data_IF_410813387871
#
_entry.id   IF_410813387871
#
_cell.length_a   1.000
_cell.length_b   1.000
_cell.length_c   1.000
_cell.angle_alpha   90.00
_cell.angle_beta   90.00
_cell.angle_gamma   90.00
#
_symmetry.space_group_name_H-M   'P 1'
#
loop_
_entity.id
_entity.type
_entity.pdbx_description
1 polymer ?
#
# COMPACT_ATOMS: atom_id res chain seq x y z
N UNK A 1 37.64 18.02 19.10
CA UNK A 1 36.93 16.78 17.93
C UNK A 1 37.01 18.35 17.24
N UNK A 2 37.12 17.89 15.85
CA UNK A 2 37.04 18.73 14.77
C UNK A 2 35.44 18.72 14.26
N UNK A 3 35.24 19.63 13.37
CA UNK A 3 33.60 19.58 12.93
C UNK A 3 34.29 18.11 11.83
N UNK A 4 34.55 18.15 11.14
CA UNK A 4 35.36 16.72 10.48
C UNK A 4 34.83 14.98 11.43
N UNK A 5 35.52 15.13 12.58
CA UNK A 5 35.22 14.05 13.05
C UNK A 5 33.62 13.82 13.15
N UNK A 6 32.83 14.91 13.91
CA UNK A 6 31.66 15.03 14.14
C UNK A 6 30.38 14.50 12.77
N UNK A 7 31.01 15.15 11.39
CA UNK A 7 30.27 14.74 10.02
C UNK A 7 30.18 13.27 10.34
N UNK A 8 31.58 13.11 10.28
CA UNK A 8 31.83 11.62 9.69
C UNK A 8 30.95 10.51 11.13
N UNK A 9 31.39 10.93 12.32
CA UNK A 9 30.38 10.20 13.25
C UNK A 9 29.12 10.36 12.60
N UNK A 10 28.03 11.03 12.37
CA UNK A 10 26.62 11.31 11.84
C UNK A 10 26.51 10.52 10.93
N UNK A 11 27.64 10.90 9.77
CA UNK A 11 27.30 10.18 8.58
C UNK A 11 27.20 8.28 9.04
N UNK A 12 28.14 8.00 9.93
CA UNK A 12 28.31 6.42 9.97
C UNK A 12 26.67 6.03 10.94
N UNK A 13 26.28 6.88 11.40
CA UNK A 13 24.98 6.84 12.20
C UNK A 13 24.12 6.60 11.20
N UNK A 14 24.15 7.04 10.46
CA UNK A 14 22.59 7.83 9.42
C UNK A 14 23.00 6.60 8.47
N UNK A 15 24.25 5.99 8.22
CA UNK A 15 24.59 4.91 7.06
C UNK A 15 23.35 3.54 7.97
N UNK A 16 24.40 3.32 9.25
CA UNK A 16 23.95 2.37 9.87
C UNK A 16 22.26 1.93 10.01
N UNK A 17 21.63 3.28 9.79
CA UNK A 17 20.34 3.17 10.41
C UNK A 17 19.55 2.91 8.94
N UNK A 18 19.83 3.57 8.11
CA UNK A 18 19.33 3.36 6.64
C UNK A 18 19.65 1.69 6.36
N UNK A 19 20.63 1.18 6.74
CA UNK A 19 21.09 -0.67 6.36
C UNK A 19 20.26 -1.40 6.99
N UNK A 20 20.00 -0.65 8.03
CA UNK A 20 18.98 -1.93 9.20
C UNK A 20 17.60 -1.37 8.54
N UNK A 21 16.59 -0.08 8.45
CA UNK A 21 15.49 -0.01 8.03
C UNK A 21 15.46 -0.81 6.49
N UNK A 22 16.26 -0.59 5.49
CA UNK A 22 16.09 -1.74 4.46
C UNK A 22 16.01 -2.97 4.43
N UNK A 23 16.89 -3.38 5.72
CA UNK A 23 16.46 -5.12 5.75
C UNK A 23 15.29 -5.64 6.59
N UNK A 24 15.36 -4.82 7.69
CA UNK A 24 14.17 -4.91 9.05
C UNK A 24 12.72 -4.41 8.67
N UNK A 25 12.22 -3.42 7.76
CA UNK A 25 11.19 -2.74 7.73
C UNK A 25 10.74 -3.21 6.45
N UNK A 26 11.62 -3.69 5.49
CA UNK A 26 11.13 -4.08 4.29
C UNK A 26 10.84 -5.36 4.44
N UNK A 27 10.88 -6.58 5.40
CA UNK A 27 10.37 -7.85 5.19
C UNK A 27 8.80 -7.60 6.07
N UNK A 28 8.09 -6.49 6.73
CA UNK A 28 7.35 -6.41 7.49
C UNK A 28 5.82 -6.03 6.27
N UNK A 29 4.67 -6.79 6.24
CA UNK A 29 3.90 -7.24 5.23
C UNK A 29 2.96 -6.29 5.82
N UNK A 30 2.78 -5.07 5.17
CA UNK A 30 1.90 -4.09 5.48
C UNK A 30 0.53 -4.69 4.59
N UNK A 31 -0.57 -4.60 5.11
CA UNK A 31 -2.39 -4.89 4.65
C UNK A 31 -2.33 -3.69 3.91
N UNK A 32 -1.16 -3.60 2.86
CA UNK A 32 -1.92 -2.26 1.77
C UNK A 32 -0.85 -2.65 0.56
N UNK A 33 -1.38 -2.66 -0.73
CA UNK A 33 -0.74 -2.70 -2.02
C UNK A 33 -1.36 -1.28 -2.78
N UNK A 34 -0.44 -1.72 -3.90
CA UNK A 34 -0.90 -0.51 -4.92
C UNK A 34 -0.77 -1.28 -6.34
N UNK A 35 -1.78 -1.39 -6.61
CA UNK A 35 -1.98 -2.30 -8.01
C UNK A 35 -2.22 -1.24 -9.09
N UNK A 36 -1.23 -1.63 -10.49
CA UNK A 36 -1.56 -0.87 -11.88
C UNK A 36 -2.02 -1.80 -12.57
N UNK A 37 -3.13 -1.53 -13.59
CA UNK A 37 -4.00 -2.06 -14.48
C UNK A 37 -3.23 -1.76 -15.59
N UNK A 38 -3.72 -2.61 -16.81
CA UNK A 38 -3.23 -2.07 -18.37
C UNK A 38 -4.40 -0.87 -18.74
N UNK A 39 -5.03 -0.92 -18.27
CA UNK A 39 -5.91 0.38 -18.91
C UNK A 39 -6.96 1.33 -17.80
N UNK A 40 -7.54 2.52 -17.71
CA UNK A 40 -8.15 3.06 -16.72
C UNK A 40 -9.53 2.38 -16.45
N UNK A 41 -9.80 1.74 -17.63
CA UNK A 41 -11.36 1.23 -17.65
C UNK A 41 -11.53 -0.15 -16.82
N UNK A 42 -10.32 -0.47 -16.54
CA UNK A 42 -10.15 -2.10 -15.84
C UNK A 42 -9.78 -1.52 -14.48
N UNK A 43 -9.41 -0.45 -14.12
CA UNK A 43 -9.34 0.31 -12.34
C UNK A 43 -10.81 1.08 -12.07
N UNK A 44 -11.66 1.05 -13.05
CA UNK A 44 -13.00 1.74 -12.90
C UNK A 44 -13.94 0.10 -12.08
N UNK A 45 -13.50 -0.55 -13.32
CA UNK A 45 -13.99 -1.90 -13.19
C UNK A 45 -14.01 -2.38 -11.68
N UNK A 46 -12.25 -2.42 -11.61
CA UNK A 46 -12.59 -3.61 -10.28
C UNK A 46 -12.60 -2.42 -8.75
N UNK A 47 -12.65 -0.99 -9.10
CA UNK A 47 -12.87 -0.30 -8.32
C UNK A 47 -14.68 -0.11 -7.64
N UNK A 48 -15.71 -0.31 -8.78
CA UNK A 48 -16.53 -0.68 -8.57
C UNK A 48 -17.10 -1.66 -8.51
N UNK A 49 -16.36 -2.74 -8.30
CA UNK A 49 -17.02 -4.10 -8.28
C UNK A 49 -16.72 -4.49 -6.39
N UNK A 50 -15.89 -3.86 -5.88
CA UNK A 50 -15.35 -3.46 -4.63
C UNK A 50 -16.08 -2.93 -3.35
N UNK A 51 -17.53 -1.69 -4.21
CA UNK A 51 -17.61 -0.82 -3.81
C UNK A 51 -18.93 -1.66 -2.66
N UNK A 52 -19.11 -1.26 -1.45
CA UNK A 52 -20.02 -2.14 -1.04
C UNK A 52 -21.54 -1.50 -1.37
N UNK A 53 -22.35 -2.21 -2.24
CA UNK A 53 -23.90 -2.15 -2.76
C UNK A 53 -24.49 -2.08 -1.11
N UNK A 54 -25.39 -0.79 -0.80
CA UNK A 54 -26.01 -0.59 0.18
C UNK A 54 -27.19 -1.52 -0.16
N UNK A 55 -27.69 -2.78 -0.53
CA UNK A 55 -28.91 -3.28 -0.52
C UNK A 55 -29.08 -3.96 0.29
N UNK A 56 -29.79 -3.96 1.20
CA UNK A 56 -31.06 -4.82 2.14
C UNK A 56 -31.19 -5.83 1.49
N UNK A 57 -30.83 -7.21 2.20
CA UNK A 57 -31.18 -8.50 2.17
C UNK A 57 -30.49 -9.47 1.46
N UNK A 58 -29.87 -10.03 2.13
CA UNK A 58 -29.55 -12.13 1.96
C UNK A 58 -29.13 -12.11 0.74
N UNK A 59 -28.98 -11.50 -0.78
CA UNK A 59 -28.66 -12.25 -1.68
C UNK A 59 -27.25 -11.52 -2.01
N UNK A 60 -26.08 -11.31 -1.53
CA UNK A 60 -24.63 -10.91 -1.46
C UNK A 60 -23.88 -11.20 -3.65
N UNK A 61 -23.83 -10.70 -4.02
CA UNK A 61 -22.97 -10.78 -4.75
C UNK A 61 -21.87 -11.41 -5.62
N UNK A 62 -21.70 -12.58 -5.78
CA UNK A 62 -20.76 -13.33 -5.26
C UNK A 62 -19.41 -12.09 -6.75
N UNK A 63 -18.49 -12.08 -5.66
CA UNK A 63 -17.01 -11.45 -6.23
C UNK A 63 -16.63 -12.38 -7.75
N UNK A 64 -16.23 -11.70 -8.64
CA UNK A 64 -16.06 -12.16 -10.08
C UNK A 64 -14.54 -12.87 -9.63
N UNK A 65 -13.67 -12.60 -8.69
CA UNK A 65 -12.40 -12.45 -9.06
C UNK A 65 -12.24 -13.85 -7.68
N UNK A 66 -12.81 -13.93 -6.63
CA UNK A 66 -12.58 -15.28 -5.92
C UNK A 66 -13.51 -15.80 -4.79
N UNK A 67 -13.74 -16.93 -4.56
CA UNK A 67 -14.68 -17.20 -3.63
C UNK A 67 -14.21 -17.47 -2.24
N UNK A 68 -12.79 -16.82 -1.91
CA UNK A 68 -11.68 -17.11 -0.56
C UNK A 68 -11.94 -15.89 0.03
N UNK A 69 -11.90 -14.41 -0.69
CA UNK A 69 -11.74 -13.83 0.04
C UNK A 69 -13.01 -12.47 -0.32
N UNK A 70 -13.71 -12.41 1.02
CA UNK A 70 -15.13 -11.92 1.00
C UNK A 70 -14.73 -10.02 -0.02
N UNK A 71 -15.39 -9.83 -0.64
CA UNK A 71 -15.88 -8.38 -1.31
C UNK A 71 -15.54 -7.13 0.03
N UNK A 72 -15.76 -7.68 1.22
CA UNK A 72 -15.91 -6.73 2.31
C UNK A 72 -14.32 -7.03 2.95
N UNK A 73 -13.69 -7.58 2.86
CA UNK A 73 -12.55 -7.66 3.70
C UNK A 73 -11.44 -6.48 2.62
N UNK A 74 -11.86 -6.16 1.48
CA UNK A 74 -10.64 -5.40 0.88
C UNK A 74 -11.32 -4.07 0.78
N UNK A 75 -10.62 -2.45 1.45
CA UNK A 75 -11.02 -1.49 0.86
C UNK A 75 -10.40 -1.01 -0.16
N UNK A 76 -10.92 -0.64 -1.48
CA UNK A 76 -10.26 -0.36 -3.19
C UNK A 76 -10.68 1.07 -3.17
N UNK A 77 -10.15 1.67 -3.07
CA UNK A 77 -9.64 3.20 -3.79
C UNK A 77 -8.73 3.39 -4.65
N UNK A 78 -9.22 4.85 -5.50
CA UNK A 78 -8.38 4.77 -6.36
C UNK A 78 -6.73 5.85 -5.53
N UNK A 79 -5.79 5.12 -5.71
CA UNK A 79 -4.47 5.53 -5.65
C UNK A 79 -4.35 7.30 -5.56
N UNK A 80 -3.75 8.34 -5.04
CA UNK A 80 -3.70 9.57 -5.30
C UNK A 80 -2.32 9.62 -6.28
N UNK A 81 -1.69 10.06 -6.45
CA UNK A 81 -0.58 10.83 -7.53
C UNK A 81 0.17 10.10 -6.51
N UNK A 82 1.52 9.46 -6.83
CA UNK A 82 3.07 9.52 -5.86
C UNK A 82 3.42 10.26 -5.26
N UNK A 83 3.48 12.23 -5.36
CA UNK A 83 3.95 12.98 -4.82
C UNK A 83 3.03 13.26 -3.50
N UNK A 84 1.39 12.71 -3.77
CA UNK A 84 0.42 13.42 -2.63
C UNK A 84 0.08 12.59 -1.72
N UNK A 85 1.16 10.88 -1.29
CA UNK A 85 0.71 10.12 -0.71
C UNK A 85 1.77 10.80 0.30
N UNK A 86 1.09 10.31 1.73
CA UNK A 86 2.29 10.79 3.12
C UNK A 86 2.42 9.47 3.61
N UNK A 87 3.26 9.06 3.17
CA UNK A 87 4.29 7.23 3.21
C UNK A 87 4.20 6.97 5.17
#
# INVERSE_FOLDING_TARGET
IGAIDCYEKLYNTYKGRVEYEYTHVGAEKCGLVFITLSTPAEAYKVHSSFQPIYFVLDRRPKPPISNSIGIYEWNVSFAPSPKNIIW
#
